data_IF_284067561861
#
_entry.id   IF_284067561861
#
_cell.length_a   1.000
_cell.length_b   1.000
_cell.length_c   1.000
_cell.angle_alpha   90.00
_cell.angle_beta   90.00
_cell.angle_gamma   90.00
#
_symmetry.space_group_name_H-M   'P 1'
#
loop_
_entity.id
_entity.type
_entity.pdbx_description
1 polymer ?
#
# COMPACT_ATOMS: atom_id res chain seq x y z
N UNK A 1 15.71 -3.24 -7.38
CA UNK A 1 14.18 -3.98 -7.88
C UNK A 1 13.65 -3.52 -8.96
N UNK A 2 12.77 -4.05 -9.77
CA UNK A 2 11.96 -3.72 -10.86
C UNK A 2 11.03 -2.23 -10.29
N UNK A 3 10.95 -1.58 -11.37
CA UNK A 3 10.22 -0.34 -11.15
C UNK A 3 8.87 -0.69 -10.79
N UNK A 4 8.38 -1.51 -11.78
CA UNK A 4 7.24 -2.08 -11.28
C UNK A 4 6.15 -2.52 -9.98
N UNK A 5 7.50 -3.23 -9.25
CA UNK A 5 7.28 -3.66 -7.86
C UNK A 5 7.84 -2.59 -6.90
N UNK A 6 8.29 -1.55 -7.33
CA UNK A 6 8.50 -0.44 -6.42
C UNK A 6 7.42 0.71 -6.36
N UNK A 7 6.66 0.88 -7.89
CA UNK A 7 5.36 1.48 -8.04
C UNK A 7 3.96 0.60 -7.37
N UNK A 8 3.98 -0.45 -7.37
CA UNK A 8 3.32 -1.47 -6.34
C UNK A 8 3.12 -1.61 -4.96
N UNK A 9 4.32 -1.62 -4.46
CA UNK A 9 4.66 -1.56 -2.83
C UNK A 9 4.31 0.02 -2.45
N UNK A 10 4.57 0.75 -3.10
CA UNK A 10 4.45 2.18 -2.68
C UNK A 10 2.85 2.51 -2.64
N UNK A 11 2.09 2.40 -3.88
CA UNK A 11 0.29 2.40 -3.44
C UNK A 11 -0.21 1.51 -2.87
N UNK A 12 0.28 0.34 -2.23
CA UNK A 12 -0.07 -1.04 -1.57
C UNK A 12 0.06 -0.42 -0.13
N UNK A 13 1.21 0.22 0.59
CA UNK A 13 1.39 0.80 1.53
C UNK A 13 -0.29 1.80 1.96
N UNK A 14 -0.22 3.12 1.21
CA UNK A 14 -0.94 3.88 1.24
C UNK A 14 -2.73 3.28 1.31
N UNK A 15 -3.11 2.13 0.49
CA UNK A 15 -4.00 1.77 0.58
C UNK A 15 -4.51 0.39 1.79
N UNK A 16 -3.31 0.32 2.42
CA UNK A 16 -3.07 -0.25 3.79
C UNK A 16 -3.56 0.68 4.61
N UNK A 17 -2.85 1.69 4.89
CA UNK A 17 -3.69 2.51 5.47
C UNK A 17 -5.22 3.18 5.52
N UNK A 18 -5.59 3.40 4.32
CA UNK A 18 -6.89 3.31 4.23
C UNK A 18 -7.57 1.99 4.32
N UNK A 19 -7.23 0.79 4.63
CA UNK A 19 -7.90 -0.36 5.10
C UNK A 19 -7.96 -0.56 6.39
N UNK A 20 -6.78 0.07 7.25
CA UNK A 20 -6.65 0.14 8.78
C UNK A 20 -7.98 1.49 8.99
N UNK A 21 -8.03 2.15 8.25
CA UNK A 21 -9.43 3.10 8.39
C UNK A 21 -10.50 2.68 8.54
N UNK A 22 -10.73 1.66 7.64
CA UNK A 22 -12.13 1.53 7.50
C UNK A 22 -12.46 2.05 5.83
N UNK A 23 -11.42 2.72 5.15
CA UNK A 23 -11.89 3.80 4.31
C UNK A 23 -12.21 2.96 2.49
N UNK A 24 -13.07 3.73 2.00
CA UNK A 24 -13.05 3.29 0.46
C UNK A 24 -12.02 4.01 -0.23
N UNK A 25 -11.12 3.35 -0.83
CA UNK A 25 -10.55 4.27 -1.55
C UNK A 25 -11.25 5.04 -3.12
N UNK A 26 -10.20 6.75 -3.42
CA UNK A 26 -11.21 7.48 -4.33
C UNK A 26 -10.13 7.75 -5.19
N UNK A 27 -9.13 8.24 -4.82
CA UNK A 27 -8.07 8.69 -5.96
C UNK A 27 -6.63 9.26 -5.34
N UNK A 28 -6.18 9.04 -5.93
CA UNK A 28 -4.42 9.53 -4.97
C UNK A 28 -3.45 10.79 -6.09
N UNK A 29 -2.97 11.26 -5.18
CA UNK A 29 -1.51 11.90 -6.51
C UNK A 29 -0.28 11.19 -6.04
N UNK A 30 0.62 11.85 -7.04
CA UNK A 30 2.05 11.22 -7.01
C UNK A 30 3.21 12.50 -7.26
N UNK A 31 3.63 12.56 -6.02
CA UNK A 31 5.13 13.72 -6.25
C UNK A 31 6.76 12.44 -6.67
N UNK A 32 6.79 12.63 -8.09
CA UNK A 32 8.18 11.70 -7.88
C UNK A 32 9.69 12.56 -8.47
N UNK A 33 10.46 12.06 -7.47
CA UNK A 33 11.66 12.71 -7.38
C UNK A 33 12.27 11.75 -8.45
N UNK A 34 13.46 12.29 -9.30
CA UNK A 34 14.27 11.59 -9.98
C UNK A 34 15.45 12.46 -10.32
N UNK A 35 17.17 11.54 -10.19
CA UNK A 35 18.46 12.08 -10.47
C UNK A 35 18.27 12.81 -11.78
N UNK A 36 18.05 11.82 -12.66
CA UNK A 36 18.27 12.19 -14.04
C UNK A 36 16.69 11.31 -14.70
N UNK A 37 16.27 11.94 -15.79
CA UNK A 37 15.47 11.24 -16.29
C UNK A 37 15.53 9.74 -16.77
N UNK A 38 14.80 8.89 -16.77
CA UNK A 38 14.96 7.65 -17.38
C UNK A 38 13.67 7.26 -17.83
N UNK A 39 13.53 7.02 -19.10
CA UNK A 39 12.01 7.02 -19.18
C UNK A 39 12.08 4.78 -19.39
N UNK A 40 12.91 4.31 -19.31
CA UNK A 40 12.50 3.05 -19.19
C UNK A 40 12.19 2.50 -17.51
N UNK A 41 12.82 3.22 -16.65
CA UNK A 41 12.30 3.16 -14.86
C UNK A 41 10.89 3.80 -15.05
N UNK A 42 10.23 5.11 -15.33
CA UNK A 42 9.41 5.88 -16.11
C UNK A 42 8.26 4.84 -16.18
N UNK A 43 8.77 4.24 -17.74
CA UNK A 43 7.72 3.30 -18.22
C UNK A 43 7.43 2.05 -17.56
N UNK A 44 8.18 1.38 -16.41
CA UNK A 44 7.55 0.22 -15.44
C UNK A 44 7.15 1.18 -14.41
N UNK A 45 7.65 1.75 -14.11
CA UNK A 45 6.70 2.38 -12.60
C UNK A 45 5.50 2.82 -13.04
N UNK A 46 5.31 3.52 -14.18
CA UNK A 46 3.94 3.92 -14.89
C UNK A 46 2.95 2.65 -14.58
N UNK A 47 3.84 1.09 -15.26
CA UNK A 47 2.90 0.16 -15.56
C UNK A 47 2.25 -0.23 -14.01
N UNK A 48 3.60 -0.38 -13.40
CA UNK A 48 2.69 -0.81 -12.01
C UNK A 48 1.88 -0.24 -11.06
N UNK A 49 1.98 1.31 -11.09
CA UNK A 49 0.65 1.92 -10.74
C UNK A 49 -0.41 2.06 -11.31
N UNK A 50 -0.75 1.70 -12.61
CA UNK A 50 -1.49 1.31 -13.76
C UNK A 50 -2.39 0.04 -13.21
N UNK A 51 -1.50 -0.80 -12.92
CA UNK A 51 -1.83 -1.74 -12.50
C UNK A 51 -2.28 -2.17 -11.16
N UNK A 52 -2.08 -1.58 -10.21
CA UNK A 52 -2.33 -1.16 -8.65
C UNK A 52 -4.02 -0.34 -8.45
N UNK A 53 -3.57 0.98 -10.04
CA UNK A 53 -4.79 1.72 -9.78
C UNK A 53 -6.13 0.94 -10.67
N UNK A 54 -6.23 0.15 -11.60
CA UNK A 54 -6.85 -1.04 -12.21
C UNK A 54 -7.08 -1.67 -10.67
N UNK A 55 -6.63 -2.58 -10.83
CA UNK A 55 -6.77 -3.41 -9.72
C UNK A 55 -7.93 -2.76 -8.19
N UNK A 56 -7.26 -1.88 -7.44
CA UNK A 56 -8.12 -1.40 -6.53
C UNK A 56 -9.20 -0.05 -6.93
N UNK A 57 -9.52 -0.20 -8.39
CA UNK A 57 -10.37 1.32 -8.61
C UNK A 57 -9.93 2.37 -8.43
N UNK A 58 -8.87 2.69 -8.51
CA UNK A 58 -9.06 3.86 -8.27
C UNK A 58 -7.99 4.97 -8.87
N UNK A 59 -7.93 6.61 -9.21
CA UNK A 59 -7.35 6.89 -9.94
C UNK A 59 -6.33 8.18 -9.65
N UNK A 60 -5.18 8.17 -10.22
CA UNK A 60 -4.28 9.31 -10.31
C UNK A 60 -5.04 10.31 -10.47
N UNK A 61 -5.25 11.32 -9.36
CA UNK A 61 -5.54 12.52 -9.82
C UNK A 61 -5.30 13.70 -10.35
N UNK A 62 -3.64 13.85 -10.18
CA UNK A 62 -2.40 14.76 -10.24
C UNK A 62 -1.25 13.89 -9.59
N UNK A 63 -0.02 15.39 -10.00
CA UNK A 63 1.28 15.00 -9.31
C UNK A 63 1.93 16.07 -10.07
N UNK A 64 3.03 15.55 -9.55
CA UNK A 64 4.42 16.19 -10.06
C UNK A 64 5.55 15.51 -10.39
N UNK A 65 6.76 16.06 -11.36
CA UNK A 65 7.71 15.46 -11.34
C UNK A 65 8.91 16.19 -11.25
N UNK A 66 9.95 15.75 -10.27
CA UNK A 66 11.04 16.96 -10.31
C UNK A 66 12.48 16.57 -10.12
N UNK A 67 13.48 17.26 -10.21
CA UNK A 67 14.91 16.73 -9.90
C UNK A 67 15.27 16.50 -8.81
N UNK A 68 16.34 15.26 -8.14
CA UNK A 68 16.74 15.52 -7.37
C UNK A 68 16.88 13.71 -6.72
N UNK A 69 17.54 13.53 -5.43
CA UNK A 69 17.66 12.31 -4.96
C UNK A 69 16.31 11.26 -5.38
N UNK A 70 16.11 9.70 -5.73
CA UNK A 70 14.89 8.90 -5.91
C UNK A 70 13.96 9.30 -4.90
N UNK A 71 12.58 9.96 -4.98
CA UNK A 71 11.81 9.64 -4.00
C UNK A 71 10.39 9.94 -4.19
N UNK A 72 9.78 9.01 -4.11
CA UNK A 72 8.51 8.47 -4.34
C UNK A 72 7.51 9.04 -3.04
N UNK A 73 6.49 10.42 -2.95
CA UNK A 73 5.36 10.60 -2.37
C UNK A 73 3.80 10.53 -2.64
N UNK A 74 3.78 9.78 -2.54
CA UNK A 74 1.71 9.66 -2.71
C UNK A 74 1.17 9.94 -1.33
N UNK A 75 -0.44 10.60 -1.75
CA UNK A 75 -0.84 11.03 -1.18
C UNK A 75 -2.28 10.34 -1.39
N UNK A 76 -3.20 9.73 -0.70
CA UNK A 76 -4.51 8.95 -0.81
C UNK A 76 -5.46 9.47 -0.51
N UNK A 77 -6.77 9.59 -0.87
CA UNK A 77 -7.72 10.19 -0.29
C UNK A 77 -9.21 8.60 -0.40
N UNK A 78 -9.19 8.44 0.34
CA UNK A 78 -10.29 7.93 1.18
C UNK A 78 -11.47 8.09 1.38
N UNK A 79 -12.74 7.53 1.34
CA UNK A 79 -14.14 8.14 1.97
C UNK A 79 -14.71 6.78 2.61
N UNK A 80 -14.97 7.39 3.83
CA UNK A 80 -16.23 6.68 5.16
C UNK A 80 -17.57 7.34 5.40
N UNK A 81 -18.30 6.38 5.51
CA UNK A 81 -19.52 6.74 5.82
C UNK A 81 -19.28 7.55 7.15
N UNK A 82 -20.23 8.81 7.52
CA UNK A 82 -20.46 9.43 8.54
C UNK A 82 -19.83 8.68 10.48
N UNK A 83 -19.28 9.22 10.97
CA UNK A 83 -18.83 8.25 12.27
C UNK A 83 -18.64 6.57 12.00
N UNK A 84 -18.31 6.51 11.33
CA UNK A 84 -17.71 5.23 10.93
C UNK A 84 -16.22 4.79 10.58
N UNK A 85 -15.32 5.57 10.87
CA UNK A 85 -14.05 5.33 10.54
C UNK A 85 -13.09 4.59 11.35
N UNK A 86 -12.93 3.63 11.43
CA UNK A 86 -11.62 3.19 12.57
C UNK A 86 -10.64 3.94 12.97
N UNK A 87 -10.05 4.28 14.26
CA UNK A 87 -9.11 5.09 14.94
C UNK A 87 -8.15 4.00 15.58
N UNK A 88 -6.84 4.47 16.16
CA UNK A 88 -6.01 3.34 16.54
C UNK A 88 -6.74 3.87 17.95
N UNK A 89 -7.20 4.83 18.55
CA UNK A 89 -7.28 5.48 20.22
C UNK A 89 -8.86 4.68 20.74
N UNK A 90 -9.66 3.95 19.83
CA UNK A 90 -10.48 3.39 20.22
C UNK A 90 -10.67 2.38 20.69
N UNK A 91 -9.63 1.54 20.86
CA UNK A 91 -9.68 0.72 22.31
C UNK A 91 -9.69 0.52 23.80
N UNK A 92 -10.22 -0.54 23.92
CA UNK A 92 -11.14 -0.22 24.89
C UNK A 92 -10.92 -1.67 26.06
N UNK A 93 -10.67 -1.28 27.20
CA UNK A 93 -10.45 -2.42 28.11
C UNK A 93 -11.12 -4.18 28.01
N UNK A 94 -10.73 -4.96 27.94
CA UNK A 94 -11.53 -6.10 27.41
C UNK A 94 -11.59 -6.71 26.34
N UNK A 95 -11.18 -5.70 25.31
CA UNK A 95 -11.17 -5.98 23.79
C UNK A 95 -9.94 -6.95 23.73
N UNK A 96 -10.42 -7.96 22.17
CA UNK A 96 -9.58 -9.29 21.77
C UNK A 96 -8.40 -8.19 20.90
N UNK A 97 -7.53 -8.67 20.73
CA UNK A 97 -6.21 -8.54 19.98
C UNK A 97 -6.57 -9.41 18.67
N UNK A 98 -6.72 -8.90 17.67
CA UNK A 98 -6.55 -9.85 16.05
C UNK A 98 -5.70 -9.32 15.08
N UNK A 99 -5.11 -10.32 14.32
CA UNK A 99 -4.07 -10.06 13.49
C UNK A 99 -4.48 -10.40 12.03
N UNK A 100 -4.76 -9.70 10.59
CA UNK A 100 -5.47 -10.34 9.74
C UNK A 100 -4.03 -10.86 8.40
N UNK A 101 -4.13 -11.83 8.15
CA UNK A 101 -3.36 -13.21 7.69
C UNK A 101 -2.03 -13.71 8.28
N UNK A 102 -0.95 -13.34 7.82
CA UNK A 102 0.39 -13.84 8.42
C UNK A 102 1.28 -12.63 8.46
N UNK A 103 1.98 -12.54 9.69
CA UNK A 103 3.11 -12.35 10.05
C UNK A 103 4.39 -12.32 9.70
N UNK A 104 4.97 -11.70 9.31
CA UNK A 104 6.89 -11.98 9.21
C UNK A 104 6.91 -12.00 7.56
N UNK A 105 6.09 -12.59 6.63
CA UNK A 105 6.43 -13.45 5.41
C UNK A 105 7.29 -12.25 4.49
N UNK A 106 6.77 -10.82 4.43
CA UNK A 106 7.85 -9.78 3.97
C UNK A 106 9.02 -9.65 4.50
N UNK A 107 9.23 -9.89 5.55
CA UNK A 107 10.84 -10.18 6.40
C UNK A 107 11.36 -10.99 5.39
N UNK A 108 10.59 -12.24 5.69
CA UNK A 108 11.40 -13.28 5.27
C UNK A 108 11.54 -13.24 3.77
N UNK A 109 11.13 -12.63 2.91
CA UNK A 109 11.13 -12.52 1.47
C UNK A 109 12.00 -11.35 1.30
N UNK A 110 12.30 -10.50 2.16
CA UNK A 110 13.21 -9.18 1.90
C UNK A 110 14.51 -9.98 2.22
N UNK A 111 14.65 -11.07 3.09
CA UNK A 111 16.09 -12.13 3.33
C UNK A 111 16.21 -12.80 2.37
N UNK A 112 15.37 -13.27 1.89
CA UNK A 112 15.74 -14.21 0.74
C UNK A 112 16.17 -13.14 -0.90
N UNK A 113 15.63 -11.89 -0.62
CA UNK A 113 16.30 -10.98 -1.46
C UNK A 113 17.74 -10.89 -1.17
N UNK A 114 18.09 -10.55 0.14
CA UNK A 114 19.37 -10.19 0.63
C UNK A 114 20.02 -11.02 0.43
N UNK A 115 20.08 -12.35 0.28
CA UNK A 115 20.61 -13.50 0.50
C UNK A 115 20.76 -14.41 -0.98
N UNK A 116 20.43 -13.36 -1.69
CA UNK A 116 20.24 -14.12 -3.50
C UNK A 116 19.80 -15.05 -3.50
N UNK A 117 18.73 -15.74 -2.29
CA UNK A 117 18.30 -17.10 -2.89
C UNK A 117 17.28 -16.65 -3.74
N UNK A 118 16.89 -17.05 -5.07
CA UNK A 118 15.99 -17.06 -6.10
C UNK A 118 14.23 -17.30 -5.83
N UNK A 119 13.79 -17.26 -4.76
CA UNK A 119 12.39 -16.88 -4.47
C UNK A 119 11.90 -16.38 -5.04
N UNK A 120 10.53 -16.66 -6.50
CA UNK A 120 9.93 -15.79 -7.59
C UNK A 120 8.32 -16.48 -6.79
N UNK A 121 7.85 -17.13 -5.84
CA UNK A 121 6.86 -17.49 -5.20
C UNK A 121 6.39 -16.50 -4.21
N UNK A 122 6.05 -17.30 -3.36
CA UNK A 122 4.73 -16.78 -1.91
C UNK A 122 5.30 -15.34 -1.11
N UNK A 123 6.88 -15.91 -0.73
CA UNK A 123 7.39 -14.76 0.44
C UNK A 123 7.51 -13.64 -0.64
N UNK A 124 8.38 -13.66 -1.97
CA UNK A 124 8.84 -12.55 -2.79
C UNK A 124 7.37 -11.79 -2.95
N UNK A 125 6.33 -12.16 -3.25
CA UNK A 125 5.23 -11.54 -3.79
C UNK A 125 4.46 -10.87 -2.56
N UNK A 126 4.86 -11.66 -1.18
CA UNK A 126 4.63 -10.92 0.13
C UNK A 126 5.64 -9.06 0.49
N UNK A 127 6.61 -9.42 0.06
CA UNK A 127 7.38 -8.29 0.17
C UNK A 127 7.29 -7.26 -1.30
N UNK A 128 6.90 -7.68 -2.45
CA UNK A 128 7.07 -6.96 -3.58
C UNK A 128 6.15 -6.27 -3.78
N UNK A 129 4.80 -7.10 -3.84
CA UNK A 129 3.62 -6.80 -3.69
C UNK A 129 2.08 -7.31 -2.70
N UNK A 130 2.91 -6.77 -1.47
CA UNK A 130 1.74 -7.08 0.22
C UNK A 130 0.17 -6.65 -0.49
N UNK A 131 -0.73 -7.63 0.00
CA UNK A 131 -1.87 -7.26 -0.32
C UNK A 131 -2.86 -6.37 1.14
N UNK A 132 -3.39 -5.09 0.72
CA UNK A 132 -4.29 -4.33 1.05
C UNK A 132 -5.11 -4.84 1.73
N UNK A 133 -5.87 -4.70 2.33
CA UNK A 133 -7.18 -5.63 3.48
C UNK A 133 -8.18 -4.64 3.28
N UNK A 134 -8.63 -4.09 2.59
CA UNK A 134 -9.68 -3.10 2.04
C UNK A 134 -11.07 -3.74 2.23
N UNK A 135 -11.26 -4.94 1.75
CA UNK A 135 -12.98 -5.70 1.97
C UNK A 135 -12.88 -6.03 3.61
N UNK A 136 -11.41 -6.22 4.14
CA UNK A 136 -12.01 -6.58 5.66
C UNK A 136 -11.82 -5.22 7.01
N UNK A 137 -11.31 -4.06 6.20
CA UNK A 137 -11.27 -3.02 6.83
C UNK A 137 -12.98 -1.99 6.42
N UNK A 138 -13.53 -2.26 5.93
CA UNK A 138 -14.65 -1.95 5.10
C UNK A 138 -15.52 -2.92 6.18
N UNK A 139 -15.29 -4.17 6.34
CA UNK A 139 -16.02 -4.88 7.11
C UNK A 139 -16.35 -4.66 8.91
N UNK A 140 -14.77 -4.29 9.10
CA UNK A 140 -14.90 -3.85 10.24
C UNK A 140 -15.13 -2.97 11.24
N UNK A 141 -15.64 -1.77 10.21
CA UNK A 141 -16.41 -0.35 10.85
C UNK A 141 -17.24 -0.37 12.29
N UNK A 142 -18.35 -1.48 11.99
CA UNK A 142 -19.53 -1.75 12.98
C UNK A 142 -18.93 -2.86 13.80
N UNK A 143 -17.43 -3.34 14.09
CA UNK A 143 -17.36 -4.60 14.54
C UNK A 143 -15.88 -4.31 15.25
N UNK A 144 -14.72 -3.37 15.25
CA UNK A 144 -13.77 -3.17 15.47
C UNK A 144 -13.83 -1.99 16.30
N UNK A 145 -13.52 -1.95 17.67
CA UNK A 145 -12.96 -0.58 18.83
C UNK A 145 -11.97 0.39 18.44
N UNK A 146 -10.98 -0.15 17.99
CA UNK A 146 -9.60 0.29 17.02
C UNK A 146 -9.19 -0.56 15.65
N UNK A 147 -8.19 0.08 15.08
CA UNK A 147 -7.38 -0.56 14.21
C UNK A 147 -6.34 -0.08 13.37
N UNK A 148 -5.54 -0.99 13.48
CA UNK A 148 -4.13 -0.19 12.80
C UNK A 148 -3.37 -1.44 11.81
N UNK A 149 -2.66 -1.06 10.92
CA UNK A 149 -1.78 -1.73 9.68
C UNK A 149 -0.33 -2.22 10.25
#
# INVERSE_FOLDING_TARGET
MPPQHIAQRCLAANLSDLAAMGAKPAWFTLCLTLPTPDSAFLQGFSDGLVQMAETYQISLAGGDTSRGPLAISIQIIGLVPNNTALVRSGAQQGDDIYVSGHLGDAAAGLECIHNNINDTGYLAQRFFNPTPRLPLGEWLRDKATAAID
#
